data_IF_276800694416
#
_entry.id   IF_276800694416
#
_cell.length_a   1.000
_cell.length_b   1.000
_cell.length_c   1.000
_cell.angle_alpha   90.00
_cell.angle_beta   90.00
_cell.angle_gamma   90.00
#
_symmetry.space_group_name_H-M   'P 1'
#
loop_
_entity.id
_entity.type
_entity.pdbx_description
1 polymer ?
#
# COMPACT_ATOMS: atom_id res chain seq x y z
N UNK A 1 -37.59 32.05 19.22
CA UNK A 1 -37.18 32.49 17.91
C UNK A 1 -35.78 32.13 17.86
N UNK A 2 -35.19 32.91 18.73
CA UNK A 2 -33.52 32.14 18.37
C UNK A 2 -32.73 30.74 18.92
N UNK A 3 -34.24 30.16 19.45
CA UNK A 3 -33.43 28.75 20.43
C UNK A 3 -33.18 27.63 19.12
N UNK A 4 -34.23 27.95 18.17
CA UNK A 4 -34.41 26.85 16.75
C UNK A 4 -32.85 27.28 15.78
N UNK A 5 -32.86 28.82 15.29
CA UNK A 5 -31.55 29.08 14.49
C UNK A 5 -30.04 28.36 15.41
N UNK A 6 -30.37 28.37 16.68
CA UNK A 6 -28.96 27.93 17.32
C UNK A 6 -28.95 26.51 17.42
N UNK A 7 -29.87 25.76 17.26
CA UNK A 7 -30.71 24.32 17.19
C UNK A 7 -30.03 23.84 15.85
N UNK A 8 -30.44 24.42 14.70
CA UNK A 8 -30.15 24.15 13.44
C UNK A 8 -28.58 24.37 12.88
N UNK A 9 -28.26 25.46 13.99
CA UNK A 9 -26.91 25.43 13.11
C UNK A 9 -25.47 24.67 13.94
N UNK A 10 -26.25 24.67 15.70
CA UNK A 10 -25.40 22.98 15.95
C UNK A 10 -25.46 21.75 15.34
N UNK A 11 -26.56 21.40 14.61
CA UNK A 11 -27.47 20.06 13.96
C UNK A 11 -26.32 20.27 12.72
N UNK A 12 -26.35 21.59 12.23
CA UNK A 12 -25.32 21.45 10.79
C UNK A 12 -24.07 21.29 11.02
N UNK A 13 -23.35 21.95 12.55
CA UNK A 13 -22.03 21.78 12.51
C UNK A 13 -21.88 20.16 13.06
N UNK A 14 -22.62 19.18 13.18
CA UNK A 14 -22.55 18.20 14.17
C UNK A 14 -22.32 16.98 12.44
N UNK A 15 -23.53 17.40 11.45
CA UNK A 15 -23.28 16.79 9.98
C UNK A 15 -21.97 17.37 9.07
N UNK A 16 -21.57 18.27 9.41
CA UNK A 16 -20.07 18.43 8.99
C UNK A 16 -18.94 17.70 9.61
N UNK A 17 -18.83 17.07 10.42
CA UNK A 17 -18.19 16.17 11.49
C UNK A 17 -18.01 14.76 11.07
N UNK A 18 -19.02 14.49 10.02
CA UNK A 18 -19.52 12.98 9.52
C UNK A 18 -18.39 12.33 8.38
N UNK A 19 -17.34 13.33 7.97
CA UNK A 19 -16.18 12.81 6.97
C UNK A 19 -15.65 11.56 7.58
N UNK A 20 -16.46 10.93 7.98
CA UNK A 20 -15.71 9.63 7.65
C UNK A 20 -15.48 8.69 6.61
N UNK A 21 -14.43 9.33 5.90
CA UNK A 21 -13.97 8.73 5.02
C UNK A 21 -13.49 7.66 5.38
N UNK A 22 -14.14 6.51 4.90
CA UNK A 22 -13.65 5.04 5.03
C UNK A 22 -12.07 5.40 3.23
N UNK A 23 -11.36 5.64 3.31
CA UNK A 23 -10.11 5.28 2.94
C UNK A 23 -9.85 4.08 2.94
N UNK A 24 -9.67 3.72 1.52
CA UNK A 24 -9.64 2.39 1.36
C UNK A 24 -8.36 2.57 1.13
N UNK A 25 -7.16 2.06 2.88
CA UNK A 25 -5.84 2.50 3.18
C UNK A 25 -5.42 1.18 1.97
N UNK A 26 -4.86 1.28 1.21
CA UNK A 26 -4.00 0.41 0.63
C UNK A 26 -2.59 0.36 0.85
N UNK A 27 -1.74 -0.97 1.67
CA UNK A 27 -0.55 -1.08 1.63
C UNK A 27 0.47 -2.35 0.86
N UNK A 28 1.49 -1.67 0.92
CA UNK A 28 2.49 -2.32 0.34
C UNK A 28 3.52 -3.64 1.36
N UNK A 29 3.16 -5.12 0.94
CA UNK A 29 3.76 -5.62 1.89
C UNK A 29 4.89 -6.54 0.54
N UNK A 30 6.27 -6.53 1.39
CA UNK A 30 7.44 -6.98 0.75
C UNK A 30 7.92 -7.85 1.61
N UNK A 31 8.02 -8.70 0.76
CA UNK A 31 8.44 -10.15 1.40
C UNK A 31 10.17 -10.28 1.11
N UNK A 32 10.89 -10.82 1.80
CA UNK A 32 12.64 -10.85 1.84
C UNK A 32 12.51 -11.86 2.37
N UNK A 33 13.93 -12.62 2.07
CA UNK A 33 14.24 -13.68 2.66
C UNK A 33 14.64 -13.29 4.51
N UNK A 34 14.97 -12.44 4.81
CA UNK A 34 15.25 -11.93 6.16
C UNK A 34 14.06 -11.02 6.87
N UNK A 35 13.44 -10.33 6.24
CA UNK A 35 12.05 -9.61 6.79
C UNK A 35 10.95 -9.22 5.87
N UNK A 36 10.18 -8.95 6.68
CA UNK A 36 8.49 -8.74 5.90
C UNK A 36 8.85 -6.72 6.04
N UNK A 37 8.43 -6.23 5.18
CA UNK A 37 8.40 -4.66 5.58
C UNK A 37 6.99 -4.41 4.90
N UNK A 38 6.50 -4.09 5.69
CA UNK A 38 4.59 -3.27 5.25
C UNK A 38 4.89 -1.68 5.09
N UNK A 39 4.58 -1.10 3.74
CA UNK A 39 4.62 0.39 3.54
C UNK A 39 3.03 0.73 3.51
N UNK A 40 2.56 1.94 3.61
CA UNK A 40 1.56 2.77 3.16
C UNK A 40 1.53 2.83 1.98
N UNK A 41 0.71 2.87 0.99
CA UNK A 41 1.03 2.86 -0.48
C UNK A 41 0.81 4.63 -1.04
N UNK A 42 0.10 5.12 0.15
CA UNK A 42 -0.21 6.41 -0.27
C UNK A 42 0.86 7.34 0.07
N UNK A 43 1.54 6.58 0.72
CA UNK A 43 3.12 7.62 1.47
C UNK A 43 4.39 7.42 0.28
N UNK A 44 4.55 8.59 -0.32
CA UNK A 44 6.10 8.53 -1.40
C UNK A 44 7.07 7.74 -0.29
N UNK A 45 7.87 6.96 -1.11
CA UNK A 45 8.82 6.41 -0.37
C UNK A 45 10.07 5.66 -1.33
N UNK A 46 11.17 5.57 -1.07
CA UNK A 46 12.44 4.80 -1.83
C UNK A 46 13.10 3.53 -0.76
N UNK A 47 12.18 2.70 -1.39
CA UNK A 47 12.81 1.74 0.01
C UNK A 47 13.82 0.21 -0.16
N UNK A 48 14.87 0.66 0.59
CA UNK A 48 16.21 -0.37 0.10
C UNK A 48 15.59 -2.31 0.60
N UNK A 49 15.78 -3.12 -0.20
CA UNK A 49 15.32 -4.50 0.11
C UNK A 49 16.64 -5.31 0.22
N UNK A 50 16.76 -5.85 0.93
CA UNK A 50 18.24 -6.95 1.06
C UNK A 50 17.19 -8.47 0.25
N UNK A 51 17.45 -8.38 -0.89
CA UNK A 51 17.35 -9.76 -1.22
C UNK A 51 18.51 -11.01 -1.21
N UNK A 52 18.57 -11.95 -1.81
CA UNK A 52 19.36 -12.79 -1.39
C UNK A 52 20.56 -12.86 -2.02
N UNK A 53 20.67 -12.60 -3.61
CA UNK A 53 21.59 -11.87 -3.86
C UNK A 53 22.10 -10.71 -4.18
N UNK A 54 21.38 -9.57 -4.29
CA UNK A 54 21.83 -8.13 -3.89
C UNK A 54 20.55 -7.11 -3.29
N UNK A 55 20.82 -5.88 -3.42
CA UNK A 55 19.85 -5.43 -2.88
C UNK A 55 18.68 -4.74 -4.05
N UNK A 56 17.83 -4.56 -3.76
CA UNK A 56 16.53 -3.84 -4.56
C UNK A 56 16.57 -3.00 -4.17
N UNK A 57 15.99 -1.70 -5.04
CA UNK A 57 15.47 -0.39 -4.75
C UNK A 57 14.15 -0.64 -5.23
N UNK A 58 13.40 -0.06 -4.39
CA UNK A 58 11.33 -0.14 -4.69
C UNK A 58 11.20 1.73 -4.34
N UNK A 59 10.50 1.81 -5.39
CA UNK A 59 9.49 2.95 -5.25
C UNK A 59 8.44 3.30 -5.36
N UNK A 60 7.79 3.81 -4.37
CA UNK A 60 6.61 3.95 -3.94
C UNK A 60 5.80 5.92 -4.34
N UNK A 61 5.03 5.77 -4.93
CA UNK A 61 4.66 7.13 -6.10
C UNK A 61 3.17 6.98 -6.71
N UNK A 62 2.70 7.86 -6.33
CA UNK A 62 1.08 8.21 -6.66
C UNK A 62 0.29 6.62 -6.67
N UNK A 63 0.40 6.30 -5.44
CA UNK A 63 -0.63 5.00 -5.07
C UNK A 63 0.29 4.32 -5.81
N UNK A 64 1.48 4.03 -6.48
CA UNK A 64 1.57 2.66 -7.15
C UNK A 64 3.07 2.45 -6.79
N UNK A 65 3.55 1.44 -6.95
CA UNK A 65 4.90 0.62 -6.41
C UNK A 65 5.47 -0.07 -7.61
N UNK A 66 7.17 0.31 -7.91
CA UNK A 66 7.68 -0.57 -8.83
C UNK A 66 8.74 -0.94 -8.36
N UNK A 67 9.63 -1.49 -8.59
CA UNK A 67 11.38 -1.78 -8.51
C UNK A 67 11.72 -1.11 -9.85
N UNK A 68 12.43 -0.26 -9.48
CA UNK A 68 13.36 0.45 -10.37
C UNK A 68 15.07 0.25 -10.05
N UNK A 69 15.51 -0.81 -9.44
CA UNK A 69 16.88 -1.40 -9.24
C UNK A 69 17.10 -2.52 -8.80
N UNK A 70 17.72 -3.59 -9.51
CA UNK A 70 18.02 -4.56 -9.18
C UNK A 70 18.71 -5.28 -9.65
N UNK A 71 19.53 -6.59 -9.51
CA UNK A 71 20.94 -6.95 -9.92
C UNK A 71 20.79 -8.56 -10.42
N UNK A 72 19.26 -8.84 -10.53
CA UNK A 72 19.05 -10.09 -11.35
C UNK A 72 18.79 -10.26 -12.54
N UNK A 73 19.41 -11.25 -12.75
CA UNK A 73 19.35 -11.77 -14.04
C UNK A 73 18.56 -11.65 -15.20
N UNK A 74 17.49 -11.83 -14.84
CA UNK A 74 16.70 -11.36 -15.91
C UNK A 74 15.71 -10.12 -15.81
N UNK A 75 16.07 -9.40 -14.47
CA UNK A 75 15.23 -8.12 -14.14
C UNK A 75 13.76 -8.39 -14.55
N UNK A 76 13.03 -8.86 -14.56
CA UNK A 76 11.52 -9.53 -14.63
C UNK A 76 10.68 -8.78 -13.73
N UNK A 77 11.69 -8.35 -12.45
CA UNK A 77 10.68 -7.06 -11.23
C UNK A 77 10.48 -6.31 -11.65
N UNK A 78 11.73 -5.62 -12.87
CA UNK A 78 11.90 -4.01 -12.86
C UNK A 78 10.77 -4.22 -13.92
N UNK A 79 11.16 -4.76 -15.16
CA UNK A 79 10.23 -5.49 -16.05
C UNK A 79 8.49 -4.85 -16.09
N UNK A 80 8.59 -5.65 -15.20
CA UNK A 80 6.73 -5.65 -14.55
C UNK A 80 6.35 -3.83 -14.14
N UNK A 81 7.03 -3.46 -14.13
CA UNK A 81 6.89 -2.00 -13.78
C UNK A 81 6.16 -1.54 -12.50
N UNK A 82 5.22 -0.34 -12.90
CA UNK A 82 4.32 0.01 -11.91
C UNK A 82 2.74 -0.80 -11.63
N UNK A 83 2.66 -1.37 -10.19
CA UNK A 83 1.52 -1.59 -10.19
C UNK A 83 0.35 -1.39 -9.02
N UNK A 84 -0.53 -1.29 -8.85
CA UNK A 84 -1.22 -0.32 -8.11
C UNK A 84 -3.02 -1.17 -7.60
N UNK A 85 -2.46 -2.27 -7.93
CA UNK A 85 -4.00 -3.34 -7.64
C UNK A 85 -3.74 -4.30 -7.00
N UNK A 86 -4.93 -4.55 -6.09
CA UNK A 86 -5.05 -6.16 -5.30
C UNK A 86 -4.52 -6.83 -5.70
N UNK A 87 -4.97 -7.51 -6.73
CA UNK A 87 -4.34 -8.61 -7.33
C UNK A 87 -2.75 -8.66 -8.54
N UNK A 88 -2.19 -7.23 -8.41
CA UNK A 88 -0.73 -7.16 -9.02
C UNK A 88 0.12 -7.83 -8.31
N UNK A 89 1.46 -8.08 -8.59
CA UNK A 89 2.46 -8.28 -7.82
C UNK A 89 3.54 -8.41 -8.47
N UNK A 90 4.88 -8.14 -7.62
CA UNK A 90 6.46 -7.74 -8.64
C UNK A 90 6.77 -9.08 -8.02
N UNK A 91 7.45 -10.35 -8.22
CA UNK A 91 8.41 -11.29 -8.31
C UNK A 91 9.69 -11.26 -8.36
N UNK A 92 10.79 -11.35 -7.78
CA UNK A 92 12.14 -11.47 -7.87
C UNK A 92 12.50 -13.10 -7.25
N UNK A 93 12.47 -13.96 -8.06
CA UNK A 93 12.92 -15.26 -7.63
C UNK A 93 13.80 -15.03 -7.39
N UNK A 94 15.38 -14.66 -8.15
CA UNK A 94 16.47 -15.05 -7.62
C UNK A 94 16.68 -14.35 -6.32
N UNK A 95 16.06 -13.29 -5.81
CA UNK A 95 16.34 -12.45 -4.66
C UNK A 95 15.28 -12.98 -4.11
N UNK A 96 14.54 -13.79 -4.13
CA UNK A 96 13.06 -14.44 -2.88
C UNK A 96 12.68 -13.39 -2.32
N UNK A 97 12.54 -12.13 -3.01
CA UNK A 97 11.65 -11.05 -3.09
C UNK A 97 10.12 -10.75 -3.57
N UNK A 98 9.49 -10.93 -2.96
CA UNK A 98 8.11 -10.24 -3.74
C UNK A 98 7.28 -9.35 -3.12
N UNK A 99 6.79 -8.59 -3.59
CA UNK A 99 6.12 -7.38 -3.68
C UNK A 99 4.32 -7.38 -3.86
N UNK A 100 3.74 -6.99 -2.79
CA UNK A 100 2.09 -7.09 -3.56
C UNK A 100 1.90 -6.29 -2.91
N UNK A 101 0.62 -5.61 -3.05
CA UNK A 101 -0.86 -4.61 -2.57
C UNK A 101 -1.35 -5.15 -1.68
N UNK A 102 -1.61 -4.74 -0.71
CA UNK A 102 -3.13 -5.21 0.03
C UNK A 102 -4.09 -4.29 0.58
N UNK A 103 -4.82 -4.16 0.07
CA UNK A 103 -6.09 -3.64 0.58
C UNK A 103 -7.19 -3.86 1.70
N UNK A 104 -6.87 -3.25 2.90
CA UNK A 104 -7.33 -3.08 3.98
C UNK A 104 -8.74 -2.45 3.92
N UNK A 105 -9.84 -2.90 3.98
CA UNK A 105 -11.01 -2.97 4.64
C UNK A 105 -10.99 -3.73 5.70
N UNK A 106 -10.28 -3.32 7.10
CA UNK A 106 -10.45 -4.17 8.20
C UNK A 106 -10.51 -5.33 8.05
N UNK A 107 -11.18 -6.29 7.46
CA UNK A 107 -11.56 -7.94 7.41
C UNK A 107 -11.52 -8.83 6.65
N UNK A 108 -11.18 -8.64 5.60
CA UNK A 108 -10.84 -8.92 4.64
C UNK A 108 -9.72 -10.03 4.80
N UNK A 109 -9.08 -9.95 5.49
CA UNK A 109 -7.90 -11.11 5.87
C UNK A 109 -8.10 -12.16 5.96
N UNK A 110 -9.17 -12.05 7.22
CA UNK A 110 -9.72 -13.07 7.87
C UNK A 110 -10.64 -13.99 7.02
N UNK A 111 -10.93 -14.11 5.75
CA UNK A 111 -11.34 -14.98 4.76
C UNK A 111 -10.38 -15.74 4.53
N UNK A 112 -8.98 -15.56 4.42
CA UNK A 112 -7.99 -16.26 3.59
C UNK A 112 -8.00 -17.21 3.99
N UNK A 113 -7.63 -17.75 5.22
CA UNK A 113 -7.22 -18.75 5.74
C UNK A 113 -7.73 -20.14 5.07
N UNK A 114 -7.09 -20.77 4.46
CA UNK A 114 -6.98 -22.17 4.52
C UNK A 114 -6.57 -23.12 4.88
#
# INVERSE_FOLDING_TARGET
MTKKLVFVLLFSLLLSNCGIINEITGQIEIVSPTKTIIHPLHKEAIIQVKGKISQMTVEVKNNRVRVISSDCHDKVCIKTGWISHGYEFILCAPNQVSIRIRFLPGQSDQMITY
#
